data_IF_450067554129
#
_entry.id   IF_450067554129
#
_cell.length_a   1.000
_cell.length_b   1.000
_cell.length_c   1.000
_cell.angle_alpha   90.00
_cell.angle_beta   90.00
_cell.angle_gamma   90.00
#
_symmetry.space_group_name_H-M   'P 1'
#
loop_
_entity.id
_entity.type
_entity.pdbx_description
1 polymer ?
#
# COMPACT_ATOMS: atom_id res chain seq x y z
N UNK A 1 -10.84 82.67 15.19
CA UNK A 1 -10.49 83.21 14.34
C UNK A 1 -10.30 82.41 13.38
N UNK A 2 -10.87 83.17 12.07
CA UNK A 2 -11.63 82.68 10.93
C UNK A 2 -11.46 81.34 9.88
N UNK A 3 -12.66 80.93 9.65
CA UNK A 3 -12.95 80.33 8.09
C UNK A 3 -12.65 81.56 7.84
N UNK A 4 -12.49 81.38 5.78
CA UNK A 4 -13.49 80.50 5.26
C UNK A 4 -12.76 79.57 4.32
N UNK A 5 -13.43 79.12 3.39
CA UNK A 5 -13.90 79.62 1.56
C UNK A 5 -14.08 78.20 0.78
N UNK A 6 -15.09 77.23 0.36
CA UNK A 6 -16.03 77.55 -0.62
C UNK A 6 -15.22 77.75 -2.31
N UNK A 7 -15.46 76.90 -3.01
CA UNK A 7 -15.52 76.45 -4.31
C UNK A 7 -15.18 75.39 -4.74
N UNK A 8 -16.09 75.09 -6.05
CA UNK A 8 -16.99 75.04 -6.79
C UNK A 8 -17.56 74.00 -7.49
N UNK A 9 -18.77 73.80 -7.73
CA UNK A 9 -19.26 72.68 -8.86
C UNK A 9 -18.95 72.70 -9.93
N UNK A 10 -18.91 71.94 -10.82
CA UNK A 10 -19.11 72.10 -12.09
C UNK A 10 -20.28 71.03 -12.81
N UNK A 11 -21.13 71.17 -13.82
CA UNK A 11 -21.99 70.49 -13.93
C UNK A 11 -21.76 68.88 -15.36
N UNK A 12 -22.44 68.17 -14.84
CA UNK A 12 -22.78 66.93 -15.74
C UNK A 12 -23.33 66.84 -17.13
N UNK A 13 -22.54 66.69 -18.04
CA UNK A 13 -23.04 66.68 -19.71
C UNK A 13 -24.29 65.82 -19.56
N UNK A 14 -25.29 65.97 -19.76
CA UNK A 14 -26.30 64.82 -20.33
C UNK A 14 -26.11 64.19 -21.69
N UNK A 15 -26.74 62.88 -21.48
CA UNK A 15 -26.14 61.77 -22.28
C UNK A 15 -27.61 61.85 -23.45
N UNK A 16 -27.21 62.23 -24.93
CA UNK A 16 -28.54 62.01 -25.63
C UNK A 16 -29.11 60.79 -25.83
N UNK A 17 -29.99 60.39 -25.74
CA UNK A 17 -31.40 59.82 -25.79
C UNK A 17 -31.34 59.39 -27.79
N UNK A 18 -30.39 58.46 -28.41
CA UNK A 18 -30.64 57.68 -29.48
C UNK A 18 -29.68 57.05 -29.51
N UNK A 19 -30.29 55.68 -29.10
CA UNK A 19 -29.75 54.65 -30.01
C UNK A 19 -30.59 53.18 -29.33
N UNK A 20 -31.56 53.18 -29.36
CA UNK A 20 -32.67 52.27 -29.32
C UNK A 20 -32.84 51.10 -30.63
N UNK A 21 -31.42 50.25 -30.37
CA UNK A 21 -31.54 49.31 -31.67
C UNK A 21 -30.43 48.76 -31.67
N UNK A 22 -30.03 47.70 -30.91
CA UNK A 22 -29.34 46.16 -30.74
C UNK A 22 -29.28 45.69 -29.37
N UNK A 23 -29.95 45.00 -28.63
CA UNK A 23 -29.50 44.24 -27.65
C UNK A 23 -30.32 43.51 -28.29
N UNK A 24 -29.67 42.67 -28.76
CA UNK A 24 -30.07 41.08 -29.23
C UNK A 24 -28.62 40.26 -28.43
N UNK A 25 -29.16 40.03 -27.24
CA UNK A 25 -28.38 38.27 -26.47
C UNK A 25 -27.13 38.34 -27.01
N UNK A 26 -26.11 38.46 -26.27
CA UNK A 26 -25.46 37.68 -26.05
C UNK A 26 -25.27 37.33 -24.28
N UNK A 27 -26.23 36.44 -23.98
CA UNK A 27 -25.73 35.46 -22.73
C UNK A 27 -25.02 34.71 -23.24
N UNK A 28 -23.63 34.96 -23.32
CA UNK A 28 -22.82 33.95 -22.84
C UNK A 28 -22.87 33.44 -21.86
N UNK A 29 -23.17 32.00 -21.38
CA UNK A 29 -22.96 31.28 -20.98
C UNK A 29 -21.37 31.04 -20.73
N UNK A 30 -21.21 31.64 -19.66
CA UNK A 30 -20.02 31.20 -19.33
C UNK A 30 -19.80 29.78 -18.64
N UNK A 31 -19.78 28.52 -19.51
CA UNK A 31 -19.07 27.66 -19.01
C UNK A 31 -17.74 27.85 -18.74
N UNK A 32 -17.84 27.78 -16.95
CA UNK A 32 -17.11 27.49 -16.21
C UNK A 32 -16.08 26.18 -16.33
N UNK A 33 -14.73 26.45 -16.63
CA UNK A 33 -14.49 25.17 -17.11
C UNK A 33 -14.29 24.50 -15.62
N UNK A 34 -14.97 23.36 -15.90
CA UNK A 34 -15.07 22.30 -15.07
C UNK A 34 -13.42 21.59 -15.06
N UNK A 35 -13.54 22.21 -13.63
CA UNK A 35 -11.99 22.05 -13.66
C UNK A 35 -11.59 20.34 -13.38
N UNK A 36 -11.03 19.68 -14.38
CA UNK A 36 -10.69 18.58 -14.53
C UNK A 36 -10.61 17.64 -13.35
N UNK A 37 -11.28 16.62 -13.43
CA UNK A 37 -11.09 15.90 -12.42
C UNK A 37 -9.51 15.52 -12.35
N UNK A 38 -9.02 15.38 -11.04
CA UNK A 38 -7.29 15.21 -11.00
C UNK A 38 -7.62 13.17 -10.87
N UNK A 39 -7.29 12.62 -11.97
CA UNK A 39 -7.08 11.58 -12.25
C UNK A 39 -6.00 11.48 -11.34
N UNK A 40 -6.16 10.41 -10.01
CA UNK A 40 -5.03 10.19 -9.30
C UNK A 40 -4.13 9.45 -10.01
N UNK A 41 -2.96 9.60 -10.53
CA UNK A 41 -2.40 8.89 -10.97
C UNK A 41 -1.71 7.31 -9.83
N UNK A 42 -2.15 6.50 -9.99
CA UNK A 42 -1.33 5.18 -9.94
C UNK A 42 -0.07 5.25 -9.08
N UNK A 43 0.40 5.10 -8.23
CA UNK A 43 1.56 5.32 -7.74
C UNK A 43 2.45 3.37 -8.04
N UNK A 44 3.12 3.69 -8.91
CA UNK A 44 3.80 2.18 -9.42
C UNK A 44 4.73 1.89 -8.50
N UNK A 45 4.97 2.88 -7.96
CA UNK A 45 6.46 2.01 -6.92
C UNK A 45 5.46 1.56 -5.45
N UNK A 46 4.32 1.88 -5.00
CA UNK A 46 4.04 0.75 -3.99
C UNK A 46 3.49 -0.37 -4.62
N UNK A 47 3.19 -0.02 -6.16
CA UNK A 47 2.70 -1.80 -6.60
C UNK A 47 4.47 -2.60 -6.23
N UNK A 48 4.91 -2.13 -6.88
CA UNK A 48 6.38 -2.47 -6.55
C UNK A 48 6.99 -2.77 -5.38
N UNK A 49 6.92 -2.48 -4.52
CA UNK A 49 7.59 -2.73 -2.98
C UNK A 49 6.61 -3.62 -2.45
N UNK A 50 5.00 -3.43 -2.77
CA UNK A 50 4.06 -4.81 -2.37
C UNK A 50 4.46 -6.17 -2.79
N UNK A 51 5.09 -5.89 -4.39
CA UNK A 51 5.43 -7.32 -5.28
C UNK A 51 6.61 -7.96 -4.51
N UNK A 52 7.63 -7.02 -4.19
CA UNK A 52 8.66 -7.78 -3.50
C UNK A 52 8.49 -8.20 -2.42
N UNK A 53 8.00 -7.28 -1.95
CA UNK A 53 7.16 -7.94 -0.09
C UNK A 53 6.83 -9.10 -0.06
N UNK A 54 5.69 -9.22 -0.96
CA UNK A 54 4.68 -10.15 -1.79
C UNK A 54 5.88 -11.81 -1.65
N UNK A 55 6.64 -11.60 -2.32
CA UNK A 55 7.96 -12.77 -2.23
C UNK A 55 8.69 -13.10 -0.83
N UNK A 56 8.84 -12.13 -0.62
CA UNK A 56 9.32 -12.36 1.20
C UNK A 56 8.41 -12.37 2.07
N UNK A 57 7.15 -12.58 2.11
CA UNK A 57 6.05 -13.41 2.42
C UNK A 57 5.44 -15.01 1.82
N UNK A 58 6.00 -14.62 0.77
CA UNK A 58 6.24 -16.71 0.92
C UNK A 58 7.19 -17.62 1.37
N UNK A 59 8.57 -16.78 1.42
CA UNK A 59 9.90 -17.32 2.25
C UNK A 59 9.39 -17.53 3.27
N UNK A 60 8.54 -16.84 3.94
CA UNK A 60 8.22 -16.61 5.38
C UNK A 60 7.18 -17.56 5.46
N UNK A 61 6.17 -17.86 4.87
CA UNK A 61 4.94 -18.66 4.98
C UNK A 61 5.60 -20.43 4.84
N UNK A 62 6.73 -20.34 4.28
CA UNK A 62 7.36 -21.87 3.73
C UNK A 62 7.61 -22.38 4.65
N UNK A 63 8.32 -22.50 6.23
CA UNK A 63 8.73 -23.37 6.99
C UNK A 63 7.44 -23.92 7.91
N UNK A 64 6.42 -22.98 8.34
CA UNK A 64 4.89 -23.36 9.19
C UNK A 64 4.21 -24.06 7.69
N UNK A 65 4.20 -23.76 6.58
CA UNK A 65 3.39 -24.93 5.67
C UNK A 65 3.77 -26.55 5.45
N UNK A 66 4.86 -26.16 4.99
CA UNK A 66 5.31 -27.44 4.67
C UNK A 66 6.53 -28.46 6.10
N UNK A 67 6.19 -27.90 7.48
CA UNK A 67 6.85 -27.96 8.68
C UNK A 67 8.13 -28.43 8.49
N UNK A 68 9.10 -27.62 7.93
CA UNK A 68 10.38 -27.47 7.82
C UNK A 68 11.11 -27.71 9.64
N UNK A 69 11.77 -28.36 10.41
CA UNK A 69 12.46 -28.58 11.41
C UNK A 69 14.01 -27.91 11.23
N UNK A 70 14.17 -27.88 12.84
CA UNK A 70 15.71 -27.19 12.62
C UNK A 70 16.56 -28.63 13.21
N UNK A 71 17.01 -28.96 12.67
CA UNK A 71 18.29 -30.07 13.08
C UNK A 71 19.75 -29.17 12.73
N UNK A 72 20.73 -29.77 13.47
CA UNK A 72 22.00 -29.16 13.39
C UNK A 72 22.89 -28.75 12.57
N UNK A 73 22.25 -29.63 11.03
CA UNK A 73 23.06 -29.51 9.93
C UNK A 73 22.61 -28.40 8.75
N UNK A 74 21.12 -27.47 9.73
CA UNK A 74 20.74 -26.65 8.93
C UNK A 74 20.58 -25.52 9.92
N UNK A 75 21.15 -25.01 11.03
CA UNK A 75 21.65 -24.18 11.76
C UNK A 75 21.89 -23.01 11.47
N UNK A 76 23.27 -22.60 10.33
CA UNK A 76 23.74 -21.23 9.66
C UNK A 76 22.33 -20.89 8.99
N UNK A 77 21.26 -21.58 7.93
CA UNK A 77 20.15 -21.54 7.33
C UNK A 77 19.35 -20.94 8.13
N UNK A 78 18.94 -21.77 8.92
CA UNK A 78 17.66 -21.29 10.36
C UNK A 78 17.78 -19.83 10.50
N UNK A 79 19.22 -19.64 10.82
CA UNK A 79 19.72 -17.99 11.60
C UNK A 79 19.61 -17.00 10.53
N UNK A 80 20.25 -17.19 8.98
CA UNK A 80 19.87 -16.44 8.03
C UNK A 80 18.24 -16.09 8.15
N UNK A 81 17.52 -17.23 7.41
CA UNK A 81 16.65 -17.23 7.56
C UNK A 81 15.52 -16.18 8.80
N UNK A 82 15.92 -16.48 9.83
CA UNK A 82 15.18 -15.52 11.10
C UNK A 82 15.78 -14.54 10.77
N UNK A 83 17.32 -13.89 10.56
CA UNK A 83 17.92 -12.63 11.43
C UNK A 83 17.61 -11.90 9.58
N UNK A 84 16.89 -12.59 8.60
CA UNK A 84 16.63 -11.42 7.45
C UNK A 84 15.65 -11.36 6.56
N UNK A 85 14.80 -12.48 7.05
CA UNK A 85 13.43 -12.71 6.40
C UNK A 85 12.51 -12.91 7.58
N UNK A 86 12.55 -13.54 8.47
CA UNK A 86 11.26 -13.69 8.99
C UNK A 86 11.25 -12.71 9.97
N UNK A 87 9.48 -12.11 10.43
CA UNK A 87 9.44 -10.79 10.60
C UNK A 87 9.76 -9.33 10.09
N UNK A 88 10.52 -9.44 9.25
CA UNK A 88 10.90 -7.87 7.56
C UNK A 88 9.78 -7.95 7.03
N UNK A 89 9.35 -8.84 6.39
CA UNK A 89 8.38 -8.28 5.02
C UNK A 89 6.67 -8.14 5.37
N UNK A 90 6.60 -8.88 6.67
CA UNK A 90 4.78 -8.75 6.82
C UNK A 90 4.77 -7.45 7.40
N UNK A 91 5.68 -6.66 8.44
CA UNK A 91 5.48 -4.74 8.63
C UNK A 91 5.79 -4.15 7.42
N UNK A 92 6.20 -4.26 6.20
CA UNK A 92 6.15 -3.90 4.68
C UNK A 92 4.64 -3.77 4.15
N UNK A 93 4.30 -5.10 4.48
CA UNK A 93 2.74 -5.08 3.59
C UNK A 93 2.34 -3.87 4.33
N UNK A 94 2.14 -4.68 6.42
CA UNK A 94 0.83 -3.53 6.88
C UNK A 94 1.30 -2.59 6.73
N UNK A 95 2.30 -1.65 6.39
CA UNK A 95 2.63 0.15 6.62
C UNK A 95 1.75 0.19 5.21
N UNK A 96 2.13 -0.64 4.13
CA UNK A 96 1.28 -0.17 3.02
C UNK A 96 -0.24 -0.48 2.53
N UNK A 97 -0.46 -1.06 3.47
CA UNK A 97 -2.32 -2.28 3.70
C UNK A 97 -2.46 -0.49 4.31
N UNK A 98 -1.67 -0.05 5.41
CA UNK A 98 -2.11 1.47 5.69
C UNK A 98 -2.34 2.75 5.01
N UNK A 99 -1.16 2.37 3.63
CA UNK A 99 -0.95 3.81 2.85
C UNK A 99 -2.52 3.37 2.23
N UNK A 100 -2.26 2.26 1.27
CA UNK A 100 -3.23 2.28 0.48
C UNK A 100 -4.52 2.22 1.42
N UNK A 101 -5.02 2.34 3.04
CA UNK A 101 -6.11 2.25 2.93
C UNK A 101 -6.32 3.92 3.34
N UNK A 102 -5.33 4.90 3.14
CA UNK A 102 -5.39 6.42 3.08
C UNK A 102 -5.58 7.05 2.25
N UNK A 103 -4.85 6.01 1.04
CA UNK A 103 -5.69 6.55 -0.71
C UNK A 103 -6.82 6.37 -0.56
N UNK A 104 -7.36 5.03 -0.57
CA UNK A 104 -8.93 4.63 -0.50
C UNK A 104 -9.88 5.89 0.16
N UNK A 105 -9.89 6.12 1.71
CA UNK A 105 -10.33 6.98 2.64
C UNK A 105 -10.42 7.87 1.38
N UNK A 106 -9.51 8.81 1.07
CA UNK A 106 -9.61 9.94 0.48
C UNK A 106 -10.76 9.69 -1.22
N UNK A 107 -10.21 8.48 -1.88
CA UNK A 107 -11.48 8.63 -2.69
C UNK A 107 -12.72 8.16 -2.18
N UNK A 108 -13.05 6.84 -1.25
CA UNK A 108 -14.30 7.18 -0.77
C UNK A 108 -15.19 7.99 -0.46
N UNK A 109 -14.18 9.44 0.16
CA UNK A 109 -15.49 10.35 0.78
C UNK A 109 -15.51 11.14 -0.28
N UNK A 110 -15.18 11.74 -1.79
CA UNK A 110 -15.12 12.31 -2.76
C UNK A 110 -16.50 11.28 -3.58
N UNK A 111 -16.54 9.96 -3.74
CA UNK A 111 -17.45 9.25 -4.57
C UNK A 111 -18.83 8.54 -4.01
N UNK A 112 -18.44 7.87 -2.35
CA UNK A 112 -19.70 7.58 -1.70
C UNK A 112 -20.19 8.19 -0.94
N UNK A 113 -21.79 8.45 -0.73
CA UNK A 113 -22.45 9.15 0.25
C UNK A 113 -22.35 8.15 1.93
N UNK A 114 -21.73 6.83 1.91
CA UNK A 114 -21.47 6.41 2.73
C UNK A 114 -20.43 5.93 2.79
N UNK A 115 -19.03 6.71 2.75
CA UNK A 115 -17.65 5.80 2.54
C UNK A 115 -17.41 4.59 3.41
N UNK A 116 -17.89 5.23 5.01
CA UNK A 116 -17.32 3.90 6.17
C UNK A 116 -17.99 3.23 5.44
N UNK A 117 -19.28 2.83 5.52
CA UNK A 117 -19.78 1.25 5.02
C UNK A 117 -19.15 1.00 3.83
N UNK A 118 -18.66 1.02 2.57
CA UNK A 118 -17.48 0.87 1.72
C UNK A 118 -16.77 0.40 2.17
N UNK A 119 -15.81 0.82 3.16
CA UNK A 119 -14.65 0.51 3.93
C UNK A 119 -14.57 -1.14 4.99
N UNK A 120 -15.98 -0.66 5.12
CA UNK A 120 -16.49 -2.10 6.31
C UNK A 120 -16.28 -2.79 5.59
N UNK A 121 -17.58 -3.04 4.59
CA UNK A 121 -17.86 -4.21 3.50
C UNK A 121 -16.44 -4.31 2.99
N UNK A 122 -15.21 -3.43 2.49
CA UNK A 122 -13.64 -4.30 2.36
C UNK A 122 -13.24 -5.30 3.43
N UNK A 123 -13.40 -4.55 4.48
CA UNK A 123 -12.67 -5.63 5.44
C UNK A 123 -13.63 -6.86 6.06
N UNK A 124 -14.98 -6.88 6.04
CA UNK A 124 -15.52 -7.97 6.36
C UNK A 124 -15.70 -8.80 5.25
N UNK A 125 -15.05 -8.89 4.05
CA UNK A 125 -14.46 -9.28 2.49
C UNK A 125 -13.60 -9.93 3.20
N UNK A 126 -12.41 -9.18 3.56
CA UNK A 126 -11.45 -9.60 3.96
C UNK A 126 -11.26 -10.65 4.92
N UNK A 127 -11.75 -10.48 5.66
CA UNK A 127 -11.70 -11.45 7.50
C UNK A 127 -12.49 -12.50 6.71
N UNK A 128 -13.77 -12.62 6.36
CA UNK A 128 -14.20 -13.91 5.70
C UNK A 128 -13.25 -15.08 4.72
N UNK A 129 -12.48 -13.72 3.81
CA UNK A 129 -11.34 -15.09 3.58
C UNK A 129 -10.32 -15.23 4.30
N UNK A 130 -10.01 -14.55 5.23
CA UNK A 130 -8.74 -14.74 6.01
C UNK A 130 -9.21 -15.98 7.03
N UNK A 131 -10.61 -16.04 7.52
CA UNK A 131 -11.27 -17.07 7.84
C UNK A 131 -11.12 -18.58 7.36
N UNK A 132 -11.24 -18.27 6.76
CA UNK A 132 -11.51 -19.93 5.10
C UNK A 132 -10.13 -20.08 5.08
N UNK A 133 -8.48 -18.87 4.72
CA UNK A 133 -7.63 -19.12 4.46
C UNK A 133 -7.06 -19.42 5.75
N UNK A 134 -7.28 -19.68 7.29
CA UNK A 134 -7.03 -20.02 8.41
C UNK A 134 -6.90 -21.74 8.54
N UNK A 135 -7.61 -22.42 7.68
CA UNK A 135 -8.21 -23.39 7.45
C UNK A 135 -6.85 -24.10 6.50
N UNK A 136 -6.51 -23.58 5.85
CA UNK A 136 -5.11 -23.80 5.02
C UNK A 136 -3.69 -23.14 5.27
N UNK A 137 -3.58 -22.71 6.45
CA UNK A 137 -2.33 -21.84 7.15
C UNK A 137 -3.16 -20.98 7.72
N UNK A 138 -3.02 -22.05 9.45
CA UNK A 138 -2.82 -21.72 10.86
C UNK A 138 -2.08 -20.15 10.93
N UNK A 139 -1.98 -19.35 11.38
CA UNK A 139 -1.30 -17.80 11.59
C UNK A 139 -1.65 -17.12 10.61
N UNK A 140 -1.97 -17.05 9.48
CA UNK A 140 -1.84 -16.23 7.83
C UNK A 140 -2.36 -14.65 9.01
N UNK A 141 -2.12 -13.75 7.95
CA UNK A 141 -2.61 -12.30 7.91
C UNK A 141 -3.50 -11.92 8.05
N UNK A 142 -4.36 -12.04 7.00
CA UNK A 142 -5.81 -11.53 6.44
C UNK A 142 -6.87 -11.41 7.61
N UNK A 143 -7.17 -12.17 8.11
CA UNK A 143 -8.20 -12.54 9.59
C UNK A 143 -7.39 -11.34 10.42
N UNK A 144 -6.26 -11.23 11.08
CA UNK A 144 -5.72 -9.73 11.63
C UNK A 144 -5.83 -8.48 11.36
N UNK A 145 -5.35 -8.80 9.99
CA UNK A 145 -5.59 -7.13 9.00
C UNK A 145 -6.77 -7.00 9.05
N UNK A 146 -7.96 -7.62 8.78
CA UNK A 146 -9.21 -7.10 8.63
C UNK A 146 -9.74 -7.01 10.21
N UNK A 147 -9.27 -7.84 11.38
CA UNK A 147 -10.06 -7.12 12.38
C UNK A 147 -9.21 -5.63 12.96
N UNK A 148 -7.53 -5.80 12.56
CA UNK A 148 -6.98 -4.29 13.13
C UNK A 148 -7.74 -3.02 12.12
N UNK A 149 -7.72 -3.85 10.95
CA UNK A 149 -8.78 -2.58 10.25
C UNK A 149 -10.47 -1.91 10.44
N UNK A 150 -10.96 -2.97 11.03
CA UNK A 150 -12.31 -2.46 11.84
C UNK A 150 -12.32 -2.12 13.06
N UNK A 151 -11.40 -2.24 13.97
CA UNK A 151 -11.20 -1.85 15.48
C UNK A 151 -10.03 -0.50 15.21
N UNK A 152 -9.20 -0.23 14.25
CA UNK A 152 -8.27 0.43 14.28
C UNK A 152 -8.49 1.72 13.15
N UNK A 153 -8.08 1.28 12.13
CA UNK A 153 -8.28 1.88 10.41
C UNK A 153 -9.96 2.66 10.41
N UNK A 154 -10.91 1.87 10.71
CA UNK A 154 -12.51 2.23 10.41
C UNK A 154 -12.21 3.60 11.62
N UNK A 155 -12.50 3.22 12.84
CA UNK A 155 -12.80 4.21 13.59
C UNK A 155 -11.80 5.84 13.51
N UNK A 156 -10.38 5.68 13.30
CA UNK A 156 -9.44 6.34 12.70
C UNK A 156 -10.39 7.43 11.66
N UNK A 157 -11.25 7.08 10.78
CA UNK A 157 -12.19 8.05 9.65
C UNK A 157 -13.09 8.69 10.58
N UNK A 158 -13.72 8.49 12.13
CA UNK A 158 -13.77 9.88 12.64
C UNK A 158 -13.25 10.87 12.58
N UNK A 159 -12.17 10.93 13.22
CA UNK A 159 -11.22 11.63 13.64
C UNK A 159 -11.01 13.44 12.51
N UNK A 160 -11.64 14.57 13.02
CA UNK A 160 -11.27 15.37 12.90
C UNK A 160 -10.14 15.78 11.66
N UNK A 161 -10.55 16.26 10.43
CA UNK A 161 -8.96 16.55 9.03
C UNK A 161 -8.27 16.96 9.89
N UNK A 162 -8.50 18.29 10.58
CA UNK A 162 -7.41 19.04 10.95
C UNK A 162 -6.72 18.43 12.25
N UNK A 163 -6.97 17.01 12.87
CA UNK A 163 -6.78 16.84 13.95
C UNK A 163 -6.27 15.70 13.72
N UNK A 164 -6.40 14.45 12.47
CA UNK A 164 -6.24 13.58 11.77
C UNK A 164 -4.90 13.28 12.16
N UNK A 165 -4.13 13.95 11.20
CA UNK A 165 -2.62 13.18 10.59
C UNK A 165 -2.01 13.50 12.37
N UNK A 166 -2.01 14.23 13.18
CA UNK A 166 -1.16 14.24 14.24
C UNK A 166 -1.69 13.21 15.22
N UNK A 167 -3.27 13.05 15.54
CA UNK A 167 -3.70 11.75 16.23
C UNK A 167 -3.33 10.70 15.95
N UNK A 168 -4.01 10.50 14.55
CA UNK A 168 -3.38 8.86 13.74
C UNK A 168 -1.85 8.94 14.26
N UNK A 169 -1.06 9.54 13.53
CA UNK A 169 0.82 9.56 13.43
C UNK A 169 1.22 8.82 15.37
N UNK A 170 0.67 10.05 16.33
CA UNK A 170 0.73 9.83 17.76
C UNK A 170 0.35 8.86 18.29
N UNK A 171 -1.09 8.15 17.83
CA UNK A 171 -1.64 6.97 18.07
C UNK A 171 -1.19 5.79 17.73
N UNK A 172 -0.44 5.93 16.61
CA UNK A 172 0.38 4.77 15.07
C UNK A 172 1.35 4.66 16.09
N UNK A 173 2.45 5.85 16.86
CA UNK A 173 3.52 5.43 17.42
C UNK A 173 3.69 4.56 18.37
N UNK A 174 2.78 5.22 19.58
CA UNK A 174 2.15 4.34 20.92
C UNK A 174 1.74 2.88 20.60
N UNK A 175 0.74 2.41 19.97
CA UNK A 175 0.94 1.61 19.50
C UNK A 175 1.75 -0.03 18.21
N UNK A 176 2.65 0.91 18.09
CA UNK A 176 3.98 -0.02 17.51
C UNK A 176 5.02 -0.08 18.34
N UNK A 177 5.34 1.18 19.66
CA UNK A 177 6.14 0.99 20.33
C UNK A 177 5.46 -0.43 21.58
N UNK A 178 4.30 0.22 21.57
CA UNK A 178 3.39 -1.01 22.43
C UNK A 178 3.74 -2.51 21.87
N UNK A 179 3.64 -2.52 20.81
CA UNK A 179 3.61 -3.78 19.95
C UNK A 179 5.03 -4.86 19.85
N UNK A 180 6.00 -3.17 19.49
CA UNK A 180 7.60 -3.99 19.49
C UNK A 180 7.82 -4.04 21.47
N UNK A 181 7.44 -3.75 22.47
CA UNK A 181 7.46 -4.51 23.90
C UNK A 181 6.93 -5.57 24.17
N UNK A 182 6.13 -5.80 23.27
CA UNK A 182 5.13 -7.10 23.71
C UNK A 182 6.17 -8.21 22.73
N UNK A 183 6.87 -8.11 22.15
CA UNK A 183 8.14 -8.45 20.97
C UNK A 183 7.23 -8.76 19.65
N UNK A 184 6.88 -7.69 19.21
CA UNK A 184 6.36 -7.74 17.40
C UNK A 184 5.31 -8.51 17.05
N UNK A 185 5.59 -9.31 16.38
CA UNK A 185 4.79 -10.24 15.02
C UNK A 185 3.42 -9.21 15.16
N UNK A 186 2.24 -9.93 15.18
CA UNK A 186 0.99 -9.12 14.86
C UNK A 186 0.42 -8.09 15.72
N UNK A 187 1.52 -7.90 16.59
CA UNK A 187 1.06 -6.32 17.70
C UNK A 187 1.49 -5.07 17.06
N UNK A 188 2.61 -5.11 16.37
CA UNK A 188 2.84 -4.26 15.70
C UNK A 188 2.08 -3.63 14.29
N UNK A 189 1.40 -4.56 13.82
CA UNK A 189 0.19 -4.40 12.94
C UNK A 189 -0.96 -3.01 12.97
N UNK A 190 -1.17 -2.76 13.96
CA UNK A 190 -2.13 -1.67 14.60
C UNK A 190 -1.53 -0.32 14.38
N UNK A 191 -0.14 -0.25 14.71
CA UNK A 191 0.71 1.12 14.59
C UNK A 191 1.35 1.02 13.26
N UNK A 192 1.52 0.21 12.24
CA UNK A 192 1.94 0.28 10.98
C UNK A 192 0.76 0.85 9.99
N UNK A 193 -0.75 -0.19 10.53
CA UNK A 193 -1.71 0.31 9.86
C UNK A 193 -2.19 2.34 10.27
N UNK A 194 -1.96 2.53 11.37
CA UNK A 194 -2.09 4.23 11.27
C UNK A 194 -0.69 4.97 10.95
N UNK A 195 0.05 4.58 10.94
CA UNK A 195 1.28 5.39 10.28
C UNK A 195 0.84 5.25 8.70
N UNK A 196 0.79 4.08 8.08
CA UNK A 196 0.27 4.23 6.40
C UNK A 196 -0.55 5.11 6.42
N UNK A 197 -1.76 4.83 7.20
CA UNK A 197 -3.00 5.87 6.97
C UNK A 197 -2.67 7.11 6.83
N UNK A 198 -1.81 7.84 7.91
CA UNK A 198 -1.73 8.86 8.06
C UNK A 198 -0.61 9.58 6.59
N UNK A 199 0.61 8.97 6.29
CA UNK A 199 1.11 8.85 5.27
C UNK A 199 0.27 9.15 3.91
N UNK A 200 -0.49 7.99 3.91
CA UNK A 200 -1.20 7.73 2.35
C UNK A 200 -2.81 8.60 2.67
N UNK A 201 -3.32 8.95 3.85
CA UNK A 201 -4.20 10.42 3.80
C UNK A 201 -3.76 11.81 4.03
N UNK A 202 -2.69 12.06 4.07
CA UNK A 202 -2.15 13.81 4.07
C UNK A 202 -1.29 14.31 2.69
N UNK A 203 -1.41 13.13 1.79
CA UNK A 203 -0.82 13.18 0.59
C UNK A 203 0.87 13.78 1.00
N UNK A 204 1.47 13.41 1.72
CA UNK A 204 2.84 13.02 2.10
C UNK A 204 4.09 12.57 1.30
N UNK A 205 3.05 11.34 0.70
CA UNK A 205 3.67 10.12 0.07
C UNK A 205 4.45 10.60 -1.02
N UNK A 206 3.95 11.48 -1.62
CA UNK A 206 4.53 12.25 -3.07
C UNK A 206 5.15 12.75 -2.95
N UNK A 207 5.63 13.83 -1.46
CA UNK A 207 6.35 14.37 -1.33
C UNK A 207 8.01 14.05 -1.03
N UNK A 208 7.48 12.68 0.03
CA UNK A 208 8.35 11.60 0.27
C UNK A 208 9.14 11.32 -0.99
N UNK A 209 8.37 10.60 -1.93
CA UNK A 209 8.95 9.91 -3.21
C UNK A 209 8.90 11.05 -4.23
N UNK A 210 9.59 12.50 -3.81
CA UNK A 210 9.83 13.60 -4.76
C UNK A 210 11.38 13.98 -4.17
N UNK A 211 11.78 13.55 -3.08
CA UNK A 211 12.85 13.71 -2.39
C UNK A 211 14.00 12.46 -2.15
N UNK A 212 14.52 12.29 -3.11
CA UNK A 212 14.95 11.46 -2.93
C UNK A 212 16.60 10.91 -1.84
N UNK A 213 17.19 12.18 -1.87
CA UNK A 213 18.37 12.51 -0.69
C UNK A 213 17.81 12.35 0.60
N UNK A 214 16.24 12.67 0.93
CA UNK A 214 15.92 12.54 2.11
C UNK A 214 15.22 10.97 2.65
N UNK A 215 15.04 10.49 1.38
CA UNK A 215 14.96 8.91 1.05
C UNK A 215 16.02 7.69 1.73
N UNK A 216 17.56 8.42 1.02
CA UNK A 216 18.74 7.58 1.04
C UNK A 216 19.18 8.29 2.64
N UNK A 217 18.82 9.35 2.97
CA UNK A 217 19.71 9.52 4.50
C UNK A 217 18.87 8.69 5.72
N UNK A 218 17.32 8.47 5.33
CA UNK A 218 16.64 7.53 6.01
C UNK A 218 17.10 6.06 6.24
N UNK A 219 16.96 5.45 4.67
CA UNK A 219 17.68 4.49 4.33
C UNK A 219 19.37 4.39 5.08
N UNK A 220 19.79 5.10 5.02
CA UNK A 220 21.73 5.12 5.64
C UNK A 220 21.06 4.69 6.68
N UNK A 221 20.42 5.97 7.67
CA UNK A 221 19.93 5.35 9.38
C UNK A 221 19.78 4.39 9.78
N UNK A 222 18.77 4.02 9.03
CA UNK A 222 17.73 2.72 9.57
C UNK A 222 18.81 1.53 9.55
N UNK A 223 19.97 1.47 8.08
CA UNK A 223 21.02 0.16 7.91
C UNK A 223 21.70 0.59 8.97
N UNK A 224 22.24 2.03 9.24
CA UNK A 224 23.05 1.49 10.49
C UNK A 224 22.45 1.26 11.87
N UNK A 225 21.64 1.65 11.91
CA UNK A 225 20.89 1.26 13.37
C UNK A 225 20.58 -0.46 13.18
N UNK A 226 20.13 -0.75 12.09
CA UNK A 226 20.39 -2.39 11.83
C UNK A 226 21.46 -3.27 12.05
N UNK A 227 22.97 -2.62 11.53
CA UNK A 227 24.00 -2.93 11.68
C UNK A 227 24.46 -3.23 13.13
N UNK A 228 24.02 -1.96 13.97
CA UNK A 228 25.11 -1.90 15.24
C UNK A 228 23.94 -2.50 16.47
N UNK A 229 22.98 -2.76 15.98
CA UNK A 229 21.80 -3.38 16.78
C UNK A 229 22.22 -4.80 16.57
N UNK A 230 22.47 -5.61 15.16
CA UNK A 230 22.85 -7.17 14.88
C UNK A 230 24.12 -6.85 15.82
N UNK A 231 25.39 -6.25 15.46
CA UNK A 231 26.48 -6.12 16.06
C UNK A 231 26.34 -6.66 17.70
N UNK A 232 25.33 -5.29 18.14
CA UNK A 232 25.18 -5.20 19.66
C UNK A 232 24.59 -6.30 20.48
N UNK A 233 23.74 -7.20 19.68
CA UNK A 233 23.11 -8.29 20.21
C UNK A 233 24.07 -9.74 20.28
N UNK A 234 24.74 -9.67 19.13
CA UNK A 234 25.77 -10.73 18.92
C UNK A 234 26.80 -10.97 20.24
N UNK A 235 27.22 -9.34 20.15
CA UNK A 235 28.46 -9.13 21.21
C UNK A 235 27.73 -9.04 22.88
N UNK A 236 26.77 -8.61 23.30
CA UNK A 236 26.35 -7.85 24.29
C UNK A 236 25.50 -9.20 25.36
N UNK A 237 24.87 -10.17 24.31
CA UNK A 237 23.29 -10.24 25.00
C UNK A 237 23.52 -11.80 24.70
N UNK A 238 24.41 -12.70 23.62
CA UNK A 238 24.13 -13.43 22.82
C UNK A 238 22.51 -14.53 22.73
N UNK A 239 21.63 -13.36 23.61
CA UNK A 239 20.27 -13.91 23.29
C UNK A 239 19.70 -12.35 22.82
N UNK A 240 18.53 -12.62 21.32
CA UNK A 240 17.83 -11.85 21.55
C UNK A 240 16.46 -11.56 21.90
N UNK A 241 16.58 -10.81 22.66
CA UNK A 241 14.88 -11.15 23.38
C UNK A 241 13.78 -9.85 22.19
N UNK A 242 12.70 -10.57 22.05
CA UNK A 242 11.50 -10.70 21.17
C UNK A 242 11.29 -9.21 20.89
N UNK A 243 11.70 -8.14 21.86
CA UNK A 243 11.29 -6.79 21.47
C UNK A 243 12.61 -6.14 20.73
N UNK A 244 13.99 -6.42 21.19
CA UNK A 244 15.36 -6.16 19.98
C UNK A 244 14.97 -6.89 18.64
N UNK A 245 14.11 -8.17 18.72
CA UNK A 245 14.24 -8.56 17.21
C UNK A 245 12.98 -8.12 16.48
N UNK A 246 12.08 -7.43 17.46
CA UNK A 246 10.73 -6.64 16.40
C UNK A 246 11.44 -5.51 16.13
N UNK A 247 12.15 -4.47 16.66
CA UNK A 247 12.73 -3.37 16.59
C UNK A 247 13.60 -3.66 15.56
N UNK A 248 14.40 -4.50 15.20
CA UNK A 248 15.77 -4.72 14.18
C UNK A 248 14.78 -5.24 12.80
N UNK A 249 13.47 -5.85 13.49
CA UNK A 249 13.02 -6.10 12.17
C UNK A 249 11.88 -4.80 11.19
N UNK A 250 11.74 -4.14 12.10
CA UNK A 250 11.15 -2.93 11.97
C UNK A 250 12.51 -1.97 10.98
N UNK A 251 13.39 -1.36 11.40
CA UNK A 251 14.48 -1.01 10.73
C UNK A 251 14.93 -1.38 9.73
N UNK A 252 15.06 -3.03 9.75
CA UNK A 252 15.44 -3.68 8.76
C UNK A 252 14.07 -3.73 7.47
N UNK A 253 12.98 -3.63 7.58
CA UNK A 253 11.59 -3.65 6.90
C UNK A 253 11.95 -2.10 6.20
N UNK A 254 11.78 -1.40 6.75
CA UNK A 254 12.11 0.21 6.15
C UNK A 254 13.38 0.34 5.41
N UNK A 255 14.50 -0.58 5.56
CA UNK A 255 15.68 -0.20 5.24
C UNK A 255 14.60 -1.04 3.77
N UNK A 256 14.50 -1.91 3.72
CA UNK A 256 14.01 -2.72 2.28
C UNK A 256 13.34 -1.96 1.27
N UNK A 257 11.84 -1.10 2.42
CA UNK A 257 11.36 -0.20 1.28
C UNK A 257 12.11 0.59 1.11
N UNK A 258 13.35 1.35 1.33
CA UNK A 258 14.40 2.83 0.89
C UNK A 258 14.84 2.20 -0.33
N UNK A 259 15.78 1.12 0.13
CA UNK A 259 16.42 0.26 -1.18
C UNK A 259 15.75 -0.42 -2.54
N UNK A 260 14.60 -0.86 -2.24
CA UNK A 260 13.48 -0.85 -3.78
C UNK A 260 13.45 0.76 -4.05
N UNK A 261 13.18 1.32 -3.43
CA UNK A 261 12.82 2.65 -3.84
C UNK A 261 13.76 3.31 -4.54
N UNK A 262 15.07 3.33 -4.46
CA UNK A 262 16.33 3.95 -4.55
C UNK A 262 16.39 3.28 -5.39
N UNK A 263 16.47 1.64 -5.89
CA UNK A 263 16.66 1.44 -7.23
C UNK A 263 15.54 1.65 -8.11
N UNK A 264 14.36 1.43 -7.85
CA UNK A 264 13.46 2.45 -8.54
C UNK A 264 13.83 3.74 -9.77
N UNK A 265 15.12 4.33 -9.16
CA UNK A 265 15.80 5.47 -9.66
C UNK A 265 16.45 5.29 -10.49
N UNK A 266 17.24 4.25 -10.97
CA UNK A 266 18.51 3.84 -11.70
C UNK A 266 18.23 2.78 -12.50
N UNK A 267 18.87 2.69 -13.38
CA UNK A 267 18.67 1.56 -14.66
C UNK A 267 18.13 0.32 -13.82
N UNK A 268 18.18 -0.16 -12.73
CA UNK A 268 17.58 -1.38 -12.20
C UNK A 268 16.03 -1.35 -12.36
N UNK A 269 15.12 -0.05 -12.47
CA UNK A 269 13.94 0.04 -12.60
C UNK A 269 13.52 -0.91 -14.02
N UNK A 270 14.28 -0.92 -14.92
CA UNK A 270 13.87 -1.68 -15.75
C UNK A 270 13.92 -3.21 -16.10
N UNK A 271 13.79 -3.87 -15.15
CA UNK A 271 14.25 -4.73 -14.55
C UNK A 271 13.05 -4.95 -13.66
N UNK A 272 12.78 -4.36 -12.02
CA UNK A 272 12.28 -4.19 -10.97
C UNK A 272 10.40 -3.81 -11.00
N UNK A 273 10.24 -3.16 -12.49
CA UNK A 273 9.11 -2.82 -12.38
C UNK A 273 8.06 -3.44 -13.07
N UNK A 274 8.38 -4.42 -13.99
CA UNK A 274 8.19 -5.51 -14.97
C UNK A 274 8.10 -6.62 -13.93
N UNK A 275 8.78 -7.29 -13.17
CA UNK A 275 8.44 -8.04 -12.66
C UNK A 275 8.06 -8.04 -11.25
N UNK A 276 8.04 -7.15 -10.32
CA UNK A 276 7.13 -7.35 -8.98
C UNK A 276 6.14 -6.23 -9.05
N UNK A 277 5.76 -5.03 -10.01
CA UNK A 277 4.48 -4.89 -9.98
C UNK A 277 3.38 -5.32 -10.55
N UNK A 278 2.92 -6.32 -11.32
CA UNK A 278 2.53 -7.63 -11.86
C UNK A 278 1.83 -8.38 -10.64
N UNK A 279 3.10 -8.37 -9.26
CA UNK A 279 2.62 -9.48 -8.68
C UNK A 279 1.97 -8.40 -7.27
N UNK A 280 2.43 -7.58 -7.21
CA UNK A 280 1.98 -6.11 -6.24
C UNK A 280 0.41 -5.52 -6.50
N UNK A 281 0.30 -5.82 -7.94
CA UNK A 281 -1.18 -5.77 -8.93
C UNK A 281 -1.86 -6.52 -7.94
N UNK A 282 -1.41 -7.61 -8.03
CA UNK A 282 -2.41 -9.19 -7.95
C UNK A 282 -2.56 -9.78 -6.50
N UNK A 283 -1.58 -8.65 -5.54
CA UNK A 283 -1.21 -9.31 -4.37
C UNK A 283 -1.89 -10.09 -3.73
N UNK A 284 -3.52 -9.95 -3.42
CA UNK A 284 -4.21 -11.13 -2.59
C UNK A 284 -4.45 -12.11 -3.11
N UNK A 285 -4.71 -12.34 -4.63
CA UNK A 285 -4.44 -13.43 -5.31
C UNK A 285 -3.18 -14.58 -5.39
N UNK A 286 -2.31 -13.59 -5.63
CA UNK A 286 -1.25 -14.17 -5.48
C UNK A 286 -0.51 -14.97 -3.91
N UNK A 287 -1.01 -14.17 -3.17
CA UNK A 287 -0.40 -14.38 -1.64
C UNK A 287 -1.88 -16.02 -1.16
N UNK A 288 -3.27 -15.66 -1.95
CA UNK A 288 -3.80 -17.21 -1.40
C UNK A 288 -3.49 -18.23 -2.37
N UNK A 289 -3.34 -17.44 -3.62
CA UNK A 289 -2.18 -18.75 -4.71
C UNK A 289 -1.22 -19.20 -4.63
N UNK A 290 -0.14 -18.38 -3.99
CA UNK A 290 1.06 -19.06 -3.44
C UNK A 290 0.92 -20.30 -2.39
N UNK A 291 -0.72 -20.12 -1.07
CA UNK A 291 -0.54 -20.94 -0.12
C UNK A 291 -0.84 -22.16 -0.72
N UNK A 292 -1.80 -22.04 -1.92
CA UNK A 292 -2.63 -23.30 -2.38
C UNK A 292 -1.83 -23.82 -2.96
N UNK A 293 -0.70 -23.61 -3.65
CA UNK A 293 0.59 -24.45 -4.45
C UNK A 293 1.30 -24.74 -3.21
N UNK A 294 1.60 -24.49 -2.08
CA UNK A 294 2.24 -24.61 -1.06
C UNK A 294 1.92 -26.01 -0.70
N UNK A 295 0.41 -25.80 -0.51
CA UNK A 295 -0.08 -27.25 0.20
C UNK A 295 -0.64 -28.26 -0.63
N UNK A 296 -0.85 -27.89 -1.41
CA UNK A 296 -0.56 -28.97 -3.04
C UNK A 296 0.55 -29.89 -2.96
N UNK A 297 1.74 -28.75 -2.90
CA UNK A 297 3.32 -29.35 -2.93
C UNK A 297 3.60 -30.38 -1.81
N UNK A 298 3.37 -29.55 -0.29
CA UNK A 298 3.33 -30.58 0.72
C UNK A 298 2.36 -31.82 0.26
N UNK A 299 1.33 -31.60 -0.16
CA UNK A 299 0.42 -33.10 -0.26
C UNK A 299 1.01 -33.96 -1.11
N UNK A 300 1.58 -33.35 -2.55
CA UNK A 300 2.22 -34.49 -3.31
C UNK A 300 3.71 -34.88 -2.79
N UNK A 301 4.18 -34.10 -2.11
CA UNK A 301 5.81 -34.80 -1.55
C UNK A 301 5.85 -35.23 0.06
N UNK A 302 4.53 -35.92 0.60
CA UNK A 302 4.38 -36.53 1.93
C UNK A 302 5.46 -37.15 1.82
N UNK A 303 6.24 -37.84 1.21
CA UNK A 303 7.81 -38.35 1.82
C UNK A 303 8.79 -38.00 1.23
N UNK A 304 8.83 -36.47 0.94
CA UNK A 304 9.51 -35.56 1.05
C UNK A 304 9.89 -34.37 2.02
N UNK A 305 8.72 -34.52 3.11
CA UNK A 305 8.50 -33.73 3.86
C UNK A 305 9.18 -33.43 5.35
N UNK A 306 10.39 -34.16 4.97
CA UNK A 306 11.45 -34.06 5.86
C UNK A 306 12.43 -33.48 5.25
N UNK A 307 11.85 -31.95 5.45
CA UNK A 307 12.63 -30.71 5.09
C UNK A 307 13.36 -29.99 6.26
N UNK A 308 14.15 -31.27 6.76
CA UNK A 308 14.57 -31.03 8.44
C UNK A 308 15.79 -30.83 8.15
N UNK A 309 16.67 -30.92 7.28
CA UNK A 309 18.22 -30.94 6.84
C UNK A 309 18.48 -29.29 5.94
N UNK A 310 19.63 -29.40 5.87
CA UNK A 310 20.15 -28.17 5.10
C UNK A 310 19.36 -28.50 3.49
N UNK A 311 19.58 -29.47 2.87
CA UNK A 311 18.69 -30.05 1.50
C UNK A 311 17.88 -29.32 1.72
N UNK A 312 16.52 -29.91 2.71
CA UNK A 312 15.43 -29.19 2.50
C UNK A 312 15.24 -27.61 2.94
N UNK A 313 15.81 -26.98 3.16
CA UNK A 313 15.95 -25.55 2.62
C UNK A 313 16.16 -25.01 1.85
N UNK A 314 17.04 -25.53 1.18
CA UNK A 314 17.80 -25.17 -0.29
C UNK A 314 16.29 -25.54 -1.28
N UNK A 315 15.92 -26.37 -1.46
CA UNK A 315 14.59 -27.33 -2.14
C UNK A 315 13.44 -26.40 -1.95
N UNK A 316 13.04 -25.90 -0.80
CA UNK A 316 11.89 -25.52 -0.40
C UNK A 316 12.09 -23.44 -0.45
N UNK A 317 13.73 -23.36 -0.50
CA UNK A 317 13.65 -22.08 -1.35
C UNK A 317 13.83 -22.11 -3.03
N UNK A 318 14.18 -23.16 -3.54
CA UNK A 318 14.20 -23.71 -4.97
C UNK A 318 12.38 -23.38 -5.53
N UNK A 319 11.25 -23.99 -4.76
CA UNK A 319 10.43 -24.17 -4.99
C UNK A 319 9.64 -22.65 -4.59
N UNK A 320 9.80 -22.34 -3.60
CA UNK A 320 9.81 -20.23 -4.01
C UNK A 320 9.80 -19.76 -5.22
N UNK A 321 11.11 -19.82 -5.26
CA UNK A 321 11.35 -19.48 -6.43
C UNK A 321 10.62 -19.93 -7.47
N UNK A 322 10.54 -21.01 -7.78
CA UNK A 322 9.64 -21.51 -9.35
C UNK A 322 8.17 -21.03 -9.06
N UNK A 323 7.74 -20.81 -7.67
CA UNK A 323 6.34 -20.48 -7.50
C UNK A 323 6.36 -18.89 -7.76
N UNK A 324 7.36 -17.90 -7.66
CA UNK A 324 7.23 -16.30 -7.65
C UNK A 324 7.78 -16.50 -9.19
N UNK A 325 8.05 -17.28 -10.28
CA UNK A 325 8.64 -17.04 -11.45
C UNK A 325 7.06 -17.38 -12.14
N UNK A 326 6.62 -18.28 -11.57
CA UNK A 326 5.31 -18.70 -12.12
C UNK A 326 4.25 -17.53 -12.23
N UNK A 327 3.85 -17.26 -10.74
CA UNK A 327 3.23 -15.96 -10.19
C UNK A 327 3.51 -14.55 -11.36
N UNK A 328 4.77 -14.51 -11.76
CA UNK A 328 5.49 -13.29 -12.34
C UNK A 328 4.58 -13.47 -13.68
N UNK A 329 4.61 -14.74 -14.49
CA UNK A 329 4.11 -14.83 -15.72
C UNK A 329 2.62 -14.95 -15.92
N UNK A 330 2.38 -15.83 -14.94
CA UNK A 330 0.32 -15.22 -14.76
C UNK A 330 0.05 -14.42 -14.37
N UNK A 331 0.67 -13.61 -13.19
CA UNK A 331 0.06 -12.26 -13.11
C UNK A 331 0.54 -11.08 -14.63
N UNK A 332 1.36 -11.08 -15.13
CA UNK A 332 1.40 -10.39 -16.23
C UNK A 332 0.36 -10.97 -17.41
N UNK A 333 0.42 -11.82 -17.51
CA UNK A 333 -0.39 -12.48 -19.14
C UNK A 333 -1.83 -12.13 -18.53
N UNK A 334 -2.20 -12.08 -17.10
CA UNK A 334 -3.53 -12.39 -16.50
C UNK A 334 -4.00 -10.50 -16.25
N UNK A 335 -3.09 -9.48 -16.35
CA UNK A 335 -3.33 -8.18 -16.11
C UNK A 335 -3.74 -7.78 -17.61
N UNK A 336 -2.95 -8.17 -18.47
CA UNK A 336 -2.80 -7.85 -20.29
C UNK A 336 -3.79 -8.02 -20.66
N UNK A 337 -4.92 -8.94 -20.09
CA UNK A 337 -6.36 -9.66 -20.33
C UNK A 337 -7.30 -8.94 -20.01
N UNK A 338 -7.25 -8.90 -18.14
CA UNK A 338 -8.46 -8.39 -17.53
C UNK A 338 -8.03 -7.38 -16.76
N UNK A 339 -6.62 -6.61 -17.07
CA UNK A 339 -6.11 -5.51 -15.74
C UNK A 339 -6.11 -5.70 -14.35
N UNK A 340 -6.89 -6.07 -13.55
CA UNK A 340 -7.32 -6.51 -12.60
C UNK A 340 -6.88 -8.21 -11.92
N UNK A 341 -6.42 -8.15 -10.98
CA UNK A 341 -6.77 -9.82 -10.14
C UNK A 341 -8.01 -10.23 -10.00
N UNK A 342 -8.28 -11.60 -9.89
CA UNK A 342 -9.44 -12.20 -9.92
C UNK A 342 -10.08 -12.16 -8.55
N UNK A 343 -9.39 -12.37 -7.51
CA UNK A 343 -9.65 -11.92 -5.74
C UNK A 343 -9.83 -10.08 -5.70
N UNK A 344 -8.87 -9.29 -6.44
CA UNK A 344 -9.02 -7.92 -6.51
C UNK A 344 -10.10 -7.35 -7.05
N UNK A 345 -10.95 -7.96 -8.16
CA UNK A 345 -12.04 -7.71 -8.55
C UNK A 345 -13.19 -8.07 -7.99
N UNK A 346 -13.46 -8.90 -7.62
CA UNK A 346 -14.26 -9.72 -6.52
C UNK A 346 -14.29 -8.70 -5.24
N UNK A 347 -13.31 -8.84 -4.96
CA UNK A 347 -12.93 -7.77 -3.90
C UNK A 347 -13.41 -6.27 -3.68
N UNK A 348 -12.88 -5.54 -4.60
CA UNK A 348 -13.76 -4.35 -5.57
C UNK A 348 -15.03 -4.40 -5.47
N UNK A 349 -15.82 -5.48 -6.60
CA UNK A 349 -17.32 -5.54 -6.61
C UNK A 349 -17.64 -5.57 -4.98
N UNK A 350 -17.14 -6.52 -4.27
CA UNK A 350 -18.42 -6.14 -2.40
C UNK A 350 -18.15 -4.91 -2.16
N UNK A 351 -17.15 -4.03 -1.98
CA UNK A 351 -16.67 -2.82 -1.66
C UNK A 351 -17.19 -1.88 -2.46
N UNK A 352 -17.45 -1.72 -3.49
CA UNK A 352 -18.40 -1.12 -4.86
C UNK A 352 -19.81 -0.85 -5.01
N UNK A 353 -20.01 -2.17 -4.95
CA UNK A 353 -21.28 -3.08 -5.74
C UNK A 353 -21.52 -2.43 -7.16
N UNK A 354 -22.08 -3.25 -7.95
CA UNK A 354 -22.30 -3.51 -9.20
C UNK A 354 -22.63 -2.03 -10.15
N UNK A 355 -23.48 -1.93 -9.71
CA UNK A 355 -24.16 -0.38 -9.91
C UNK A 355 -23.06 0.80 -10.06
N UNK A 356 -22.31 1.15 -9.10
CA UNK A 356 -21.33 2.11 -9.13
C UNK A 356 -19.97 1.59 -9.88
N UNK A 357 -19.82 0.37 -10.29
CA UNK A 357 -18.40 0.22 -11.05
C UNK A 357 -19.01 0.67 -12.33
N UNK A 358 -20.18 -0.18 -12.95
CA UNK A 358 -20.72 0.64 -14.20
C UNK A 358 -20.78 1.86 -14.58
N UNK A 359 -21.27 2.89 -13.48
CA UNK A 359 -20.56 4.45 -13.75
C UNK A 359 -19.39 5.01 -13.99
N UNK A 360 -18.58 4.37 -12.94
CA UNK A 360 -16.68 4.40 -13.20
C UNK A 360 -16.42 4.10 -14.20
N UNK A 361 -16.87 3.37 -15.30
CA UNK A 361 -16.32 2.85 -16.22
C UNK A 361 -16.64 3.56 -17.38
N UNK A 362 -17.90 3.84 -17.37
CA UNK A 362 -18.63 4.88 -18.29
C UNK A 362 -18.01 6.66 -18.19
N UNK A 363 -17.59 7.16 -17.09
CA UNK A 363 -17.39 7.87 -17.16
C UNK A 363 -15.62 7.98 -17.34
N UNK A 364 -14.87 7.08 -16.69
CA UNK A 364 -13.04 6.57 -17.64
C UNK A 364 -13.66 6.73 -19.34
N UNK A 365 -14.57 6.07 -20.33
CA UNK A 365 -14.45 6.45 -21.28
C UNK A 365 -14.81 7.47 -21.62
N UNK A 366 -15.60 8.43 -21.32
CA UNK A 366 -15.85 9.43 -21.78
C UNK A 366 -14.62 10.53 -21.64
N UNK A 367 -13.99 10.45 -20.37
CA UNK A 367 -12.99 11.26 -20.39
C UNK A 367 -11.68 10.75 -21.25
N UNK A 368 -11.79 9.69 -21.59
CA UNK A 368 -10.92 9.38 -22.58
C UNK A 368 -11.02 10.27 -24.33
N UNK A 369 -11.03 11.16 -24.29
CA UNK A 369 -11.29 12.04 -26.26
C UNK A 369 -10.61 10.92 -26.95
N UNK A 370 -11.20 10.71 -28.42
CA UNK A 370 -10.76 9.89 -29.28
C UNK A 370 -9.27 10.60 -29.77
N UNK A 371 -8.00 10.05 -29.07
CA UNK A 371 -7.11 10.40 -29.90
C UNK A 371 -6.63 9.60 -31.05
N UNK A 372 -7.56 9.16 -31.77
CA UNK A 372 -7.69 8.36 -32.86
C UNK A 372 -8.30 8.42 -34.24
N UNK A 373 -8.59 10.21 -33.94
CA UNK A 373 -9.01 10.67 -35.17
C UNK A 373 -8.86 12.11 -35.95
N UNK A 374 -7.28 11.99 -35.67
CA UNK A 374 -6.33 13.09 -35.77
C UNK A 374 -5.22 12.61 -36.70
N UNK A 375 -5.33 11.53 -37.29
CA UNK A 375 -4.18 10.82 -38.12
C UNK A 375 -4.66 10.43 -39.19
N UNK A 376 -5.89 11.23 -40.19
CA UNK A 376 -6.52 10.91 -41.30
C UNK A 376 -6.61 12.37 -41.91
N UNK A 377 -5.66 13.51 -42.13
CA UNK A 377 -6.04 14.47 -42.99
C UNK A 377 -4.92 14.71 -43.57
#
# INVERSE_FOLDING_TARGET
MADPARRFSAPRPMCKVSDLGRMEAMTETQTQPSSPSRVRTRIAELDVVRGFALCGILVVNLPPIVELGVDGGALHFYRFYQDFVQNRFFPIFSFLFGIGFGLMWLNARDRSPRPRLALLRRFAFLGILGGLHQLLQPGEALLPYALAGIVVLLPATWIADRWRNVTISSLGIVLLIAGVATGGGMAVIPGLFLLGFAIGGSGLLRTVLSRPGRVAITGALTLAITIVGFVATDYLTRQINGWINAGLGLTMALTYIVVVLLLLRTPAEAVLRPVFAPLGRMALSNYIGATLILVAVRMAMSDLARFDDHGGYVAGLLICVAIIIVQIIVSTLWLRRFGQGPLEKLWRLVTWGRAKLSAMHRNQRREQPSALTSSRE
#
